data_IF_783825066403
#
_entry.id   IF_783825066403
#
_cell.length_a   1.000
_cell.length_b   1.000
_cell.length_c   1.000
_cell.angle_alpha   90.00
_cell.angle_beta   90.00
_cell.angle_gamma   90.00
#
_symmetry.space_group_name_H-M   'P 1'
#
loop_
_entity.id
_entity.type
_entity.pdbx_description
1 polymer ?
#
# COMPACT_ATOMS: atom_id res chain seq x y z
N UNK A 1 -12.80 -72.14 20.11
CA UNK A 1 -13.49 -72.71 21.32
C UNK A 1 -12.14 -71.64 22.11
N UNK A 2 -11.62 -70.62 21.99
CA UNK A 2 -10.53 -70.00 22.87
C UNK A 2 -10.61 -68.89 22.99
N UNK A 3 -11.98 -68.41 22.81
CA UNK A 3 -12.38 -66.72 23.40
C UNK A 3 -13.05 -67.30 24.56
N UNK A 4 -13.98 -68.18 24.89
CA UNK A 4 -14.73 -68.75 26.15
C UNK A 4 -13.59 -68.86 27.07
N UNK A 5 -12.17 -69.81 26.68
CA UNK A 5 -11.66 -70.11 27.92
C UNK A 5 -10.62 -68.72 28.40
N UNK A 6 -10.62 -67.64 27.95
CA UNK A 6 -9.82 -66.09 28.08
C UNK A 6 -10.80 -65.46 28.97
N UNK A 7 -12.70 -65.58 28.67
CA UNK A 7 -13.17 -64.59 29.53
C UNK A 7 -13.41 -65.47 31.03
N UNK A 8 -13.59 -66.91 31.04
CA UNK A 8 -13.95 -67.18 32.28
C UNK A 8 -12.15 -67.06 32.96
N UNK A 9 -11.11 -66.79 32.51
CA UNK A 9 -9.80 -66.92 33.31
C UNK A 9 -9.46 -65.54 33.65
N UNK A 10 -10.45 -64.60 32.93
CA UNK A 10 -10.24 -63.19 33.34
C UNK A 10 -10.89 -62.57 34.33
N UNK A 11 -12.25 -63.41 34.76
CA UNK A 11 -13.50 -63.08 35.96
C UNK A 11 -12.50 -64.06 36.94
N UNK A 12 -12.41 -65.22 36.93
CA UNK A 12 -11.39 -65.74 38.04
C UNK A 12 -10.39 -64.88 38.28
N UNK A 13 -9.54 -63.97 37.73
CA UNK A 13 -8.68 -63.49 38.15
C UNK A 13 -8.91 -61.74 38.72
N UNK A 14 -10.28 -61.40 37.85
CA UNK A 14 -10.77 -60.86 38.76
C UNK A 14 -11.37 -60.81 40.39
N UNK A 15 -11.84 -61.83 40.12
CA UNK A 15 -12.63 -62.12 41.46
C UNK A 15 -11.70 -62.69 42.77
N UNK A 16 -10.56 -62.90 42.33
CA UNK A 16 -8.97 -62.95 43.19
C UNK A 16 -8.43 -61.97 43.80
N UNK A 17 -8.89 -60.54 43.16
CA UNK A 17 -8.09 -59.35 43.65
C UNK A 17 -9.12 -58.77 44.45
N UNK A 18 -7.95 -58.14 45.80
CA UNK A 18 -8.45 -57.78 46.66
C UNK A 18 -9.70 -56.17 46.74
N UNK A 19 -10.65 -56.39 47.68
CA UNK A 19 -11.24 -55.18 47.48
C UNK A 19 -11.14 -54.04 46.52
N UNK A 20 -9.91 -53.37 47.45
CA UNK A 20 -9.55 -52.15 46.69
C UNK A 20 -9.22 -52.35 45.66
N UNK A 21 -8.21 -53.14 44.95
CA UNK A 21 -8.19 -53.50 43.45
C UNK A 21 -9.44 -53.14 42.18
N UNK A 22 -10.53 -53.97 43.42
CA UNK A 22 -11.43 -53.64 42.26
C UNK A 22 -11.74 -52.67 42.01
N UNK A 23 -12.27 -51.72 43.45
CA UNK A 23 -12.55 -50.41 43.45
C UNK A 23 -11.89 -49.14 42.42
N UNK A 24 -10.20 -49.67 42.49
CA UNK A 24 -9.40 -48.68 41.59
C UNK A 24 -9.67 -48.59 40.08
N UNK A 25 -10.10 -50.17 39.62
CA UNK A 25 -10.34 -50.66 38.18
C UNK A 25 -11.57 -49.99 37.91
N UNK A 26 -12.16 -50.13 38.40
CA UNK A 26 -13.67 -49.78 38.58
C UNK A 26 -13.77 -47.91 38.49
N UNK A 27 -13.15 -47.46 39.25
CA UNK A 27 -12.67 -45.65 39.07
C UNK A 27 -12.21 -45.46 37.66
N UNK A 28 -11.03 -46.32 37.18
CA UNK A 28 -10.27 -46.07 35.89
C UNK A 28 -10.78 -46.12 34.83
N UNK A 29 -11.54 -46.95 34.97
CA UNK A 29 -12.79 -47.42 33.86
C UNK A 29 -13.96 -46.37 33.49
N UNK A 30 -14.30 -45.76 34.99
CA UNK A 30 -15.16 -44.67 34.90
C UNK A 30 -14.58 -43.47 34.42
N UNK A 31 -13.23 -43.26 34.87
CA UNK A 31 -12.27 -42.00 34.06
C UNK A 31 -12.12 -41.90 32.38
N UNK A 32 -12.04 -43.10 32.00
CA UNK A 32 -11.63 -43.40 30.59
C UNK A 32 -13.16 -43.20 29.99
N UNK A 33 -13.63 -43.55 30.64
CA UNK A 33 -15.52 -43.11 30.31
C UNK A 33 -15.92 -41.68 30.17
N UNK A 34 -15.32 -41.42 31.01
CA UNK A 34 -15.56 -39.77 31.00
C UNK A 34 -14.44 -39.20 30.40
N UNK A 35 -13.32 -39.27 30.24
CA UNK A 35 -12.54 -38.39 29.31
C UNK A 35 -13.18 -39.09 27.57
N UNK A 36 -13.47 -40.32 27.39
CA UNK A 36 -14.45 -40.43 26.08
C UNK A 36 -15.57 -39.62 26.40
N UNK A 37 -16.34 -39.28 27.03
CA UNK A 37 -17.69 -38.65 27.09
C UNK A 37 -17.48 -37.26 27.44
N UNK A 38 -15.96 -36.79 27.57
CA UNK A 38 -15.50 -35.10 27.69
C UNK A 38 -15.43 -34.66 26.51
N UNK A 39 -14.94 -35.51 25.37
CA UNK A 39 -14.56 -35.08 24.28
C UNK A 39 -16.48 -34.52 23.22
N UNK A 40 -17.15 -35.24 23.65
CA UNK A 40 -18.31 -35.34 22.58
C UNK A 40 -19.66 -34.25 23.81
N UNK A 41 -19.09 -34.14 24.61
CA UNK A 41 -20.17 -32.93 25.30
C UNK A 41 -20.06 -31.59 24.20
N UNK A 42 -20.72 -30.81 23.02
CA UNK A 42 -20.68 -29.96 22.89
C UNK A 42 -20.59 -28.89 23.87
N UNK A 43 -19.58 -27.86 24.13
CA UNK A 43 -19.81 -26.96 24.87
C UNK A 43 -21.07 -26.04 25.47
N UNK A 44 -21.88 -26.66 26.22
CA UNK A 44 -23.42 -25.66 26.12
C UNK A 44 -23.06 -24.70 27.01
N UNK A 45 -22.49 -23.64 26.57
CA UNK A 45 -21.91 -21.97 27.48
C UNK A 45 -20.91 -21.43 26.90
N UNK A 46 -20.88 -21.90 25.63
CA UNK A 46 -20.14 -20.70 24.44
C UNK A 46 -20.67 -19.91 24.53
N UNK A 47 -20.85 -18.43 25.17
CA UNK A 47 -21.31 -17.90 24.66
C UNK A 47 -20.99 -17.15 23.82
N UNK A 48 -21.79 -16.38 22.57
CA UNK A 48 -21.48 -15.79 21.61
C UNK A 48 -20.15 -15.03 22.17
N UNK A 49 -18.92 -15.09 20.97
CA UNK A 49 -17.75 -14.51 21.16
C UNK A 49 -17.68 -12.87 21.03
N UNK A 50 -17.23 -12.27 22.48
CA UNK A 50 -17.84 -10.73 22.40
C UNK A 50 -17.43 -10.25 21.06
N UNK A 51 -18.71 -8.78 20.58
CA UNK A 51 -18.60 -8.18 19.78
C UNK A 51 -18.07 -7.86 19.41
N UNK A 52 -16.23 -7.61 19.77
CA UNK A 52 -15.06 -7.06 19.12
C UNK A 52 -14.16 -8.24 18.71
N UNK A 53 -14.40 -9.67 18.70
CA UNK A 53 -13.67 -10.48 18.14
C UNK A 53 -13.86 -10.80 17.24
N UNK A 54 -15.12 -10.70 16.60
CA UNK A 54 -16.25 -11.41 15.00
C UNK A 54 -15.11 -10.35 14.21
N UNK A 55 -15.76 -9.02 14.37
CA UNK A 55 -14.89 -7.84 13.67
C UNK A 55 -13.27 -8.56 13.39
N UNK A 56 -12.51 -8.39 14.52
CA UNK A 56 -11.27 -8.46 14.30
C UNK A 56 -10.77 -9.63 13.66
N UNK A 57 -11.17 -10.81 14.01
CA UNK A 57 -11.10 -12.21 13.13
C UNK A 57 -11.03 -12.20 11.84
N UNK A 58 -12.14 -11.24 11.31
CA UNK A 58 -12.31 -11.18 10.07
C UNK A 58 -11.30 -10.56 9.28
N UNK A 59 -10.63 -9.06 10.48
CA UNK A 59 -9.21 -8.32 9.72
C UNK A 59 -8.40 -9.40 9.59
N UNK A 60 -8.48 -9.80 10.82
CA UNK A 60 -6.59 -10.48 10.65
C UNK A 60 -6.88 -11.83 9.61
N UNK A 61 -8.09 -12.71 9.59
CA UNK A 61 -8.53 -13.72 8.19
C UNK A 61 -7.54 -12.51 7.07
N UNK A 62 -8.51 -11.54 6.40
CA UNK A 62 -8.06 -10.74 5.42
C UNK A 62 -6.70 -10.64 5.62
N UNK A 63 -5.90 -9.86 6.50
CA UNK A 63 -4.42 -9.82 6.51
C UNK A 63 -3.81 -11.10 6.56
N UNK A 64 -3.89 -11.90 6.13
CA UNK A 64 -3.37 -13.61 6.63
C UNK A 64 -2.73 -13.33 5.61
N UNK A 65 -2.54 -13.04 4.18
CA UNK A 65 -1.67 -13.43 3.17
C UNK A 65 -1.05 -11.90 2.89
N UNK A 66 -0.74 -11.10 3.51
CA UNK A 66 0.05 -10.04 3.89
C UNK A 66 1.11 -10.29 4.80
N UNK A 67 0.93 -11.27 5.98
CA UNK A 67 2.13 -11.56 7.31
C UNK A 67 3.61 -11.74 6.29
N UNK A 68 3.58 -12.18 5.42
CA UNK A 68 5.19 -12.66 4.28
C UNK A 68 6.21 -11.61 4.13
N UNK A 69 4.61 -10.49 3.45
CA UNK A 69 5.55 -9.23 2.99
C UNK A 69 5.74 -8.29 4.16
N UNK A 70 4.79 -8.23 5.20
CA UNK A 70 5.13 -7.56 6.34
C UNK A 70 6.69 -8.48 7.50
N UNK A 71 7.08 -9.20 7.07
CA UNK A 71 8.01 -9.70 7.67
C UNK A 71 9.25 -9.57 7.35
N UNK A 72 9.10 -9.05 5.16
CA UNK A 72 10.33 -8.60 4.40
C UNK A 72 10.16 -7.31 4.50
N UNK A 73 9.53 -6.35 5.22
CA UNK A 73 9.35 -5.27 4.97
C UNK A 73 8.78 -4.14 3.61
N UNK A 74 8.22 -5.20 3.00
CA UNK A 74 7.74 -5.10 1.83
C UNK A 74 6.17 -4.39 1.58
N UNK A 75 5.29 -4.62 2.67
CA UNK A 75 4.15 -4.46 2.90
C UNK A 75 4.06 -3.74 4.46
N UNK A 76 3.28 -2.73 5.16
CA UNK A 76 3.10 -2.25 5.91
C UNK A 76 1.63 -2.23 6.22
N UNK A 77 1.24 -2.53 7.81
CA UNK A 77 -0.33 -2.41 7.98
C UNK A 77 -0.27 -1.81 9.41
N UNK A 78 -1.43 -0.83 9.29
CA UNK A 78 -1.72 0.23 10.45
C UNK A 78 -3.63 -0.07 10.43
N UNK A 79 -3.35 -0.80 11.73
CA UNK A 79 -4.67 -0.96 12.34
C UNK A 79 -5.50 0.16 12.90
N UNK A 80 -6.63 0.40 13.03
CA UNK A 80 -7.34 1.43 13.53
C UNK A 80 -8.21 0.77 14.82
N UNK A 81 -7.75 0.91 16.18
CA UNK A 81 -6.68 1.58 17.02
C UNK A 81 -5.39 0.81 16.70
N UNK A 82 -4.19 1.42 16.79
CA UNK A 82 -2.84 1.17 16.50
C UNK A 82 -2.69 0.13 17.74
N UNK A 83 -2.28 -1.46 16.97
CA UNK A 83 -1.75 -2.11 18.06
C UNK A 83 -0.20 -1.96 18.65
N UNK A 84 0.06 -3.09 19.91
CA UNK A 84 0.76 -2.29 20.86
C UNK A 84 2.26 -2.65 19.95
N UNK A 85 3.04 -1.85 19.78
CA UNK A 85 4.23 -1.84 19.08
C UNK A 85 4.24 -2.13 17.70
N UNK A 86 3.21 -1.28 17.16
CA UNK A 86 3.02 -1.53 15.59
C UNK A 86 3.39 0.13 15.77
N UNK A 87 4.05 0.24 14.35
CA UNK A 87 4.42 1.99 13.90
C UNK A 87 3.68 2.36 12.72
N UNK A 88 3.50 3.25 12.81
CA UNK A 88 2.06 4.00 11.89
C UNK A 88 3.26 4.54 10.37
N UNK A 89 2.79 3.89 9.05
CA UNK A 89 3.23 4.58 8.01
C UNK A 89 2.03 5.38 7.03
N UNK A 90 1.59 6.43 6.96
CA UNK A 90 0.62 6.59 6.20
C UNK A 90 0.45 6.15 4.89
N UNK A 91 -0.44 5.73 4.60
CA UNK A 91 -0.92 4.76 3.04
C UNK A 91 -1.27 5.78 2.11
N UNK A 92 0.26 5.98 1.50
CA UNK A 92 0.66 6.94 0.60
C UNK A 92 0.80 6.36 -0.47
N UNK A 93 0.17 7.30 -1.72
CA UNK A 93 0.87 6.37 -2.84
C UNK A 93 0.84 8.07 -3.99
N UNK A 94 1.54 7.91 -4.78
CA UNK A 94 2.07 8.87 -6.18
C UNK A 94 2.88 8.12 -7.36
N UNK A 95 3.03 8.80 -8.15
CA UNK A 95 3.59 8.84 -9.17
C UNK A 95 4.55 9.96 -9.68
N UNK A 96 4.94 10.85 -8.92
CA UNK A 96 5.23 11.62 -8.67
C UNK A 96 4.79 13.17 -9.99
N UNK A 97 3.18 12.87 -10.51
CA UNK A 97 2.52 13.89 -10.75
C UNK A 97 1.60 14.43 -10.11
N UNK A 98 1.12 13.33 -9.37
CA UNK A 98 -0.32 13.19 -8.68
C UNK A 98 0.22 12.42 -7.12
N UNK A 99 -0.31 12.65 -5.93
CA UNK A 99 -0.75 11.58 -4.96
C UNK A 99 -1.67 12.03 -4.52
N UNK A 100 -1.81 10.65 -3.42
CA UNK A 100 -3.33 10.90 -2.56
C UNK A 100 -2.80 9.83 -1.18
N UNK A 101 -3.53 10.08 -0.02
CA UNK A 101 -3.20 8.92 0.97
C UNK A 101 -4.76 8.59 1.38
N UNK A 102 -4.71 7.56 1.72
CA UNK A 102 -5.75 6.65 2.50
C UNK A 102 -6.19 7.31 3.91
N UNK A 103 -6.91 7.84 3.98
CA UNK A 103 -7.81 8.35 5.26
C UNK A 103 -7.25 9.62 5.31
N UNK A 104 -6.76 10.45 4.33
CA UNK A 104 -6.63 11.70 5.26
C UNK A 104 -7.73 13.00 4.16
N UNK A 105 -7.53 13.98 4.75
CA UNK A 105 -8.60 14.75 5.10
C UNK A 105 -8.05 16.20 4.37
N UNK A 106 -6.36 16.03 3.79
CA UNK A 106 -5.83 16.95 3.00
C UNK A 106 -6.25 16.77 1.43
N UNK A 107 -6.53 15.79 0.90
CA UNK A 107 -7.15 15.84 -0.33
C UNK A 107 -5.94 15.56 -0.71
N UNK A 108 -6.26 15.54 -2.78
CA UNK A 108 -4.79 15.27 -3.58
C UNK A 108 -4.07 16.21 -3.59
N UNK A 109 -2.84 15.47 -3.72
CA UNK A 109 -1.49 16.48 -4.00
C UNK A 109 -0.76 16.53 -5.73
N UNK A 110 -0.20 17.98 -5.99
CA UNK A 110 0.15 18.07 -7.02
C UNK A 110 1.56 18.22 -7.15
N UNK A 111 2.40 18.09 -8.15
CA UNK A 111 3.95 18.62 -8.12
C UNK A 111 4.20 19.91 -8.55
N UNK A 112 4.82 20.55 -6.94
CA UNK A 112 5.04 21.71 -7.23
C UNK A 112 6.93 21.85 -6.90
N UNK A 113 7.49 22.56 -7.84
CA UNK A 113 8.95 22.06 -7.40
C UNK A 113 9.76 20.98 -7.51
N UNK A 114 10.34 20.57 -6.26
CA UNK A 114 10.92 18.91 -5.85
C UNK A 114 10.07 18.06 -5.46
N UNK A 115 8.86 18.05 -5.37
CA UNK A 115 7.92 17.07 -4.12
C UNK A 115 6.80 17.53 -4.72
N UNK A 116 5.65 16.54 -4.24
CA UNK A 116 4.17 16.35 -4.53
C UNK A 116 3.78 17.28 -2.98
N UNK A 117 4.03 18.80 -3.43
CA UNK A 117 3.61 19.52 -2.24
C UNK A 117 2.15 20.48 -1.96
N UNK A 118 1.83 20.75 -3.26
CA UNK A 118 0.90 21.63 -3.43
C UNK A 118 -0.75 21.13 -3.51
N UNK A 119 -1.20 21.05 -2.20
CA UNK A 119 -2.91 20.51 -2.13
C UNK A 119 -3.64 21.38 -3.05
N UNK A 120 -4.93 20.38 -3.77
CA UNK A 120 -5.55 20.66 -4.67
C UNK A 120 -7.34 20.85 -3.83
N UNK A 121 -7.07 20.27 -2.55
CA UNK A 121 -8.72 20.34 -2.11
C UNK A 121 -9.44 19.56 -3.06
N UNK A 122 -9.20 18.56 -3.31
CA UNK A 122 -10.18 17.86 -4.37
C UNK A 122 -9.99 16.41 -3.97
N UNK A 123 -10.85 16.05 -3.69
CA UNK A 123 -10.86 14.11 -2.70
C UNK A 123 -11.46 13.11 -3.51
N UNK A 124 -10.30 12.61 -4.18
CA UNK A 124 -10.95 11.94 -5.23
C UNK A 124 -11.65 10.27 -4.94
N UNK A 125 -10.47 9.86 -3.65
CA UNK A 125 -11.34 8.55 -3.02
C UNK A 125 -12.52 9.13 -2.60
N UNK A 126 -13.27 7.49 -2.98
CA UNK A 126 -14.71 7.83 -2.46
C UNK A 126 -14.19 6.62 -1.22
N UNK A 127 -15.27 6.74 -0.23
CA UNK A 127 -14.96 6.30 1.12
C UNK A 127 -16.54 5.75 1.12
N UNK A 128 -16.23 4.54 2.18
CA UNK A 128 -17.62 3.45 2.18
C UNK A 128 -17.86 3.48 3.71
N UNK A 129 -19.45 4.03 3.83
CA UNK A 129 -19.61 4.08 5.67
C UNK A 129 -21.10 3.42 5.63
N UNK A 130 -21.01 2.84 6.83
CA UNK A 130 -22.50 1.75 7.50
C UNK A 130 -22.51 2.48 8.56
N UNK A 131 -23.47 3.40 8.72
CA UNK A 131 -24.41 3.91 9.74
C UNK A 131 -24.40 3.18 11.60
N UNK A 132 -24.92 2.08 10.37
CA UNK A 132 -26.15 0.78 11.54
C UNK A 132 -24.93 -0.25 12.28
N UNK A 133 -23.56 -0.30 11.84
CA UNK A 133 -22.76 -1.17 12.41
C UNK A 133 -21.56 -0.96 12.48
N UNK A 134 -21.01 -1.38 14.17
CA UNK A 134 -19.49 -1.53 14.24
C UNK A 134 -19.06 -2.01 13.13
N UNK A 135 -17.79 -1.52 12.63
CA UNK A 135 -16.39 -1.37 12.02
C UNK A 135 -15.01 -2.32 12.66
N UNK A 136 -14.42 -2.64 12.07
CA UNK A 136 -13.02 -2.62 11.99
C UNK A 136 -12.21 -2.31 11.24
N UNK A 137 -11.42 -1.48 11.20
CA UNK A 137 -10.28 -0.82 9.72
C UNK A 137 -9.06 -1.18 9.63
N UNK A 138 -8.48 -1.73 9.10
CA UNK A 138 -6.74 -1.54 8.74
C UNK A 138 -6.31 -1.10 7.38
N UNK A 139 -5.58 -0.10 7.57
CA UNK A 139 -4.52 0.43 6.04
C UNK A 139 -3.73 -0.16 6.22
N UNK A 140 -3.09 -0.86 4.50
CA UNK A 140 -2.00 -1.85 4.68
C UNK A 140 -1.21 -0.60 3.39
N UNK A 141 -0.16 -0.60 3.27
CA UNK A 141 0.52 0.21 1.86
C UNK A 141 1.87 -0.74 1.66
N UNK A 142 1.25 -1.66 0.79
CA UNK A 142 2.48 -2.67 -0.34
C UNK A 142 3.42 -1.37 -1.15
N UNK A 143 4.47 -1.07 -0.58
CA UNK A 143 5.60 -0.56 -0.56
C UNK A 143 5.84 -0.88 -2.59
N UNK A 144 6.36 -2.23 -2.60
CA UNK A 144 7.17 -3.32 -3.69
C UNK A 144 5.89 -2.82 -4.54
N UNK A 145 4.36 -2.94 -4.37
CA UNK A 145 3.47 -3.12 -5.86
C UNK A 145 3.07 -1.27 -5.51
N UNK A 146 3.42 -0.42 -4.86
CA UNK A 146 2.93 0.74 -4.71
C UNK A 146 1.60 1.09 -4.84
N UNK A 147 0.93 0.13 -4.01
CA UNK A 147 -0.57 -0.06 -3.97
C UNK A 147 -0.80 0.60 -2.24
N UNK A 148 -2.03 1.11 -2.22
CA UNK A 148 -2.56 1.33 -0.54
C UNK A 148 -4.13 0.71 -0.74
N UNK A 149 -4.49 -0.08 0.53
CA UNK A 149 -5.50 -0.68 1.01
C UNK A 149 -6.16 -0.40 1.64
N UNK A 150 -7.36 -0.26 1.95
CA UNK A 150 -8.01 -0.04 3.19
C UNK A 150 -9.11 -1.20 3.43
N UNK A 151 -9.24 -2.19 4.68
CA UNK A 151 -9.51 -3.19 4.67
C UNK A 151 -10.85 -2.58 5.63
N UNK A 152 -12.38 -2.86 5.65
CA UNK A 152 -13.25 -2.28 6.95
C UNK A 152 -14.04 -3.80 6.48
N UNK A 153 -13.83 -4.86 7.77
CA UNK A 153 -14.76 -5.67 8.48
C UNK A 153 -16.44 -4.79 9.03
N UNK A 154 -17.31 -4.93 8.57
CA UNK A 154 -18.35 -4.56 9.64
C UNK A 154 -19.07 -6.15 10.00
N UNK A 155 -19.52 -6.03 11.19
CA UNK A 155 -20.29 -7.11 12.10
C UNK A 155 -21.75 -6.89 11.50
N UNK A 156 -22.61 -7.43 10.54
CA UNK A 156 -23.49 -7.73 10.26
C UNK A 156 -24.66 -8.71 10.99
N UNK A 157 -24.21 -9.65 11.15
CA UNK A 157 -24.71 -10.96 11.52
C UNK A 157 -24.32 -11.61 12.81
N UNK A 158 -24.74 -11.23 14.39
CA UNK A 158 -24.41 -11.97 15.50
C UNK A 158 -24.52 -13.64 15.64
N UNK A 159 -23.30 -14.22 14.53
CA UNK A 159 -23.32 -15.62 14.50
C UNK A 159 -21.73 -16.29 14.88
N UNK A 160 -21.87 -17.46 14.77
CA UNK A 160 -20.26 -18.27 15.47
C UNK A 160 -19.63 -18.11 14.31
N UNK A 161 -19.88 -18.46 12.94
CA UNK A 161 -18.80 -18.02 12.03
C UNK A 161 -18.81 -16.43 11.66
N UNK A 162 -17.73 -16.19 11.05
CA UNK A 162 -16.82 -14.59 10.48
C UNK A 162 -17.99 -14.49 9.27
N UNK A 163 -18.93 -13.90 9.34
CA UNK A 163 -19.94 -13.52 8.11
C UNK A 163 -20.02 -12.39 8.32
N UNK A 164 -18.62 -11.81 8.11
CA UNK A 164 -18.68 -10.10 8.11
C UNK A 164 -18.83 -9.56 6.95
N UNK A 165 -19.21 -8.00 6.74
CA UNK A 165 -19.26 -7.45 5.47
C UNK A 165 -17.77 -7.17 4.97
N UNK A 166 -17.40 -7.60 4.06
CA UNK A 166 -15.73 -6.34 4.15
C UNK A 166 -16.01 -6.10 2.65
N UNK A 167 -15.46 -4.10 2.72
CA UNK A 167 -15.15 -3.29 1.94
C UNK A 167 -13.84 -3.11 1.86
N UNK A 168 -13.26 -3.65 0.74
CA UNK A 168 -11.53 -3.66 0.49
C UNK A 168 -11.90 -2.15 -0.29
N UNK A 169 -11.14 -1.43 -0.28
CA UNK A 169 -10.74 -0.15 -1.40
C UNK A 169 -9.27 -0.31 -1.44
N UNK A 170 -8.95 -0.37 -3.11
CA UNK A 170 -7.43 -0.43 -3.42
C UNK A 170 -6.84 0.85 -4.01
N UNK A 171 -5.95 1.81 -4.24
CA UNK A 171 -5.42 3.19 -4.77
C UNK A 171 -4.10 2.85 -4.90
N UNK A 172 -4.18 3.36 -6.23
CA UNK A 172 -2.56 3.32 -6.60
C UNK A 172 -2.86 4.70 -7.95
N UNK A 173 -1.58 5.29 -7.57
CA UNK A 173 -1.31 6.29 -9.38
C UNK A 173 -0.66 5.61 -10.16
N UNK A 174 -1.42 5.76 -11.61
CA UNK A 174 -0.55 4.47 -12.66
C UNK A 174 0.77 5.17 -12.63
N UNK A 175 1.99 4.43 -12.63
CA UNK A 175 3.23 5.07 -12.90
C UNK A 175 3.41 5.09 -14.96
N UNK A 176 3.00 4.10 -15.79
CA UNK A 176 2.82 4.24 -16.75
C UNK A 176 1.88 5.62 -17.71
N UNK A 177 0.83 5.94 -17.00
CA UNK A 177 0.42 7.24 -17.38
C UNK A 177 -0.28 8.17 -16.04
N UNK A 178 0.78 9.00 -16.05
CA UNK A 178 1.32 9.82 -14.60
C UNK A 178 -0.02 10.44 -14.54
N UNK A 179 -1.13 10.75 -15.34
CA UNK A 179 -2.06 11.46 -15.19
C UNK A 179 -3.19 10.64 -14.87
N UNK A 180 -2.80 9.33 -14.62
CA UNK A 180 -3.97 8.38 -13.87
C UNK A 180 -4.25 8.11 -12.76
N UNK A 181 -4.85 8.30 -11.61
CA UNK A 181 -5.19 7.80 -10.15
C UNK A 181 -6.67 6.65 -10.28
N UNK A 182 -6.57 5.29 -9.78
CA UNK A 182 -7.15 4.26 -9.49
C UNK A 182 -7.23 4.15 -8.51
N UNK A 183 -8.95 3.77 -8.07
CA UNK A 183 -9.68 3.54 -7.38
C UNK A 183 -10.27 2.32 -7.43
N UNK A 184 -10.25 0.95 -6.79
CA UNK A 184 -10.85 0.19 -6.86
C UNK A 184 -11.42 -0.43 -5.34
N UNK A 185 -13.22 -0.17 -5.43
CA UNK A 185 -13.50 -0.81 -4.21
C UNK A 185 -14.43 -2.00 -4.50
N UNK A 186 -14.49 -3.06 -3.46
CA UNK A 186 -14.82 -4.59 -3.60
C UNK A 186 -15.60 -4.45 -2.48
N UNK A 187 -17.07 -4.54 -2.68
CA UNK A 187 -17.90 -4.85 -1.05
C UNK A 187 -18.15 -6.68 -1.18
N UNK A 188 -18.39 -7.06 -0.13
CA UNK A 188 -18.68 -8.52 -0.15
C UNK A 188 -19.36 -8.83 1.07
N UNK A 189 -20.47 -9.07 0.55
CA UNK A 189 -21.62 -9.68 1.87
C UNK A 189 -22.05 -10.98 1.88
N UNK A 190 -21.10 -11.66 2.51
CA UNK A 190 -20.75 -13.39 2.94
C UNK A 190 -23.00 -13.36 4.25
N UNK A 191 -23.23 -12.10 4.39
CA UNK A 191 -24.27 -12.16 5.46
C UNK A 191 -25.60 -13.11 4.96
N UNK A 192 -26.55 -13.42 4.87
CA UNK A 192 -28.37 -13.60 5.16
C UNK A 192 -28.67 -12.58 4.68
N UNK A 193 -28.89 -11.32 4.86
CA UNK A 193 -29.29 -9.90 4.81
C UNK A 193 -28.55 -9.32 3.86
N UNK A 194 -29.86 -8.56 2.79
CA UNK A 194 -29.72 -7.42 1.81
C UNK A 194 -29.20 -6.58 3.17
N UNK A 195 -27.45 -5.73 2.78
CA UNK A 195 -27.33 -4.58 3.02
C UNK A 195 -27.12 -3.34 2.19
N UNK A 196 -27.35 -2.31 2.54
CA UNK A 196 -27.36 -1.33 2.03
C UNK A 196 -25.84 -0.40 2.28
N UNK A 197 -24.53 -0.25 1.50
CA UNK A 197 -23.89 0.83 1.61
C UNK A 197 -24.12 1.58 0.99
N UNK A 198 -23.22 2.86 2.24
CA UNK A 198 -23.28 4.09 1.48
C UNK A 198 -21.95 4.65 0.99
N UNK A 199 -22.02 5.65 0.17
CA UNK A 199 -20.48 5.87 -0.98
C UNK A 199 -20.25 7.20 -0.95
N UNK A 200 -19.67 8.01 -0.42
CA UNK A 200 -18.79 9.14 -0.08
C UNK A 200 -18.25 9.55 -1.16
N UNK A 201 -18.55 10.27 -2.34
CA UNK A 201 -17.58 10.86 -3.44
C UNK A 201 -18.19 12.19 -3.48
N UNK A 202 -16.82 12.84 -2.32
CA UNK A 202 -16.83 14.71 -2.31
C UNK A 202 -16.25 15.44 -3.28
N UNK A 203 -15.38 14.32 -4.20
CA UNK A 203 -14.86 15.37 -5.09
C UNK A 203 -14.39 16.88 -4.80
N UNK A 204 -15.43 17.96 -5.05
CA UNK A 204 -14.61 19.29 -4.97
C UNK A 204 -15.58 20.34 -4.50
N UNK A 205 -14.31 20.35 -3.15
CA UNK A 205 -14.95 21.54 -1.59
C UNK A 205 -14.59 22.71 -2.17
N UNK A 206 -13.38 23.21 -2.83
CA UNK A 206 -12.53 24.32 -2.33
C UNK A 206 -12.04 24.99 -3.25
N UNK A 207 -12.76 24.47 -4.69
CA UNK A 207 -11.40 25.03 -6.25
C UNK A 207 -12.58 26.33 -6.66
N UNK A 208 -11.54 27.04 -6.91
CA UNK A 208 -12.67 28.64 -7.14
C UNK A 208 -12.86 28.87 -8.21
N UNK A 209 -13.70 29.25 -9.05
CA UNK A 209 -14.42 29.72 -10.38
C UNK A 209 -14.46 28.04 -11.09
N UNK A 210 -14.55 27.03 -10.20
CA UNK A 210 -14.58 25.89 -10.84
C UNK A 210 -15.33 25.58 -11.64
N UNK A 211 -15.13 24.89 -12.61
CA UNK A 211 -16.39 24.79 -13.56
C UNK A 211 -16.71 23.20 -14.13
N UNK A 212 -17.50 22.73 -13.55
CA UNK A 212 -18.17 21.40 -13.43
C UNK A 212 -18.95 20.97 -14.63
N UNK A 213 -18.44 20.15 -15.14
CA UNK A 213 -19.33 19.41 -16.20
C UNK A 213 -19.35 17.83 -16.27
N UNK A 214 -20.98 17.57 -16.63
CA UNK A 214 -21.78 15.66 -16.72
C UNK A 214 -21.17 15.18 -17.72
N UNK A 215 -20.50 14.54 -18.23
CA UNK A 215 -20.72 13.33 -19.42
C UNK A 215 -20.60 12.16 -18.83
N UNK A 216 -20.44 11.07 -20.06
CA UNK A 216 -20.78 9.24 -20.26
C UNK A 216 -19.90 9.16 -21.30
N UNK A 217 -19.13 7.97 -21.13
CA UNK A 217 -18.54 7.15 -21.75
C UNK A 217 -18.63 5.60 -21.75
N UNK A 218 -18.37 4.98 -22.84
CA UNK A 218 -18.51 3.62 -22.46
C UNK A 218 -17.11 3.28 -21.47
N UNK A 219 -17.11 2.07 -20.87
CA UNK A 219 -16.03 1.20 -20.16
C UNK A 219 -15.74 -0.19 -21.30
N UNK A 220 -14.59 -0.88 -20.56
CA UNK A 220 -14.35 -1.75 -21.67
C UNK A 220 -15.17 -2.88 -22.30
N UNK A 221 -16.35 -3.05 -21.15
CA UNK A 221 -17.28 -3.94 -21.12
C UNK A 221 -18.63 -3.37 -22.11
N UNK A 222 -18.67 -2.31 -22.36
CA UNK A 222 -19.80 -1.20 -23.17
C UNK A 222 -20.62 -0.83 -22.69
N UNK A 223 -20.29 -0.76 -21.67
CA UNK A 223 -21.14 -0.23 -20.30
C UNK A 223 -20.99 1.33 -20.30
N UNK A 224 -22.46 2.32 -19.90
CA UNK A 224 -22.13 3.26 -19.77
C UNK A 224 -21.87 3.87 -18.64
N UNK A 225 -20.97 4.48 -18.56
CA UNK A 225 -19.67 4.83 -17.04
C UNK A 225 -20.63 6.65 -17.44
N UNK A 226 -21.25 7.22 -16.28
CA UNK A 226 -21.15 8.75 -16.29
C UNK A 226 -19.60 9.05 -15.47
N UNK A 227 -19.27 10.36 -15.55
CA UNK A 227 -17.95 10.95 -15.74
C UNK A 227 -18.34 12.37 -15.19
N UNK A 228 -17.73 13.08 -14.11
CA UNK A 228 -17.66 14.27 -14.06
C UNK A 228 -16.05 15.19 -14.27
N UNK A 229 -16.42 16.26 -14.65
CA UNK A 229 -14.94 16.83 -15.18
C UNK A 229 -15.35 18.20 -14.04
N UNK A 230 -14.23 18.49 -13.71
CA UNK A 230 -13.99 19.73 -12.66
C UNK A 230 -12.76 20.49 -13.15
N UNK A 231 -12.59 21.70 -13.77
CA UNK A 231 -11.88 22.33 -14.38
C UNK A 231 -11.23 23.52 -13.09
N UNK A 232 -10.60 24.17 -12.41
CA UNK A 232 -10.18 25.40 -11.65
C UNK A 232 -9.08 25.57 -11.76
N UNK A 233 -8.68 26.44 -11.09
CA UNK A 233 -7.41 27.57 -10.51
C UNK A 233 -6.73 27.25 -8.95
N UNK A 234 -5.85 26.71 -8.98
CA UNK A 234 -4.73 26.82 -7.70
C UNK A 234 -3.93 27.74 -8.03
N UNK A 235 -4.06 28.37 -5.94
CA UNK A 235 -3.02 29.49 -6.18
C UNK A 235 -1.66 29.39 -5.59
N UNK A 236 -0.11 29.31 -6.01
CA UNK A 236 0.76 29.18 -5.07
C UNK A 236 1.00 29.82 -4.03
N UNK A 237 1.13 29.49 -2.81
CA UNK A 237 1.32 30.48 -1.88
C UNK A 237 2.28 31.05 -1.56
N UNK A 238 2.31 32.82 -1.97
CA UNK A 238 3.57 33.49 -1.38
C UNK A 238 4.20 33.93 -3.22
N UNK A 239 3.34 33.63 -3.96
CA UNK A 239 3.18 33.61 -5.60
C UNK A 239 2.86 34.17 -6.55
N UNK A 240 3.02 34.93 -7.73
CA UNK A 240 2.15 35.69 -8.70
C UNK A 240 1.64 34.04 -9.39
N UNK A 241 2.58 33.31 -9.47
CA UNK A 241 2.13 32.06 -10.48
C UNK A 241 0.95 31.38 -9.92
N UNK A 242 0.00 30.87 -11.29
CA UNK A 242 -0.99 29.87 -11.19
C UNK A 242 -1.06 28.56 -11.54
N UNK A 243 -1.62 27.69 -10.79
CA UNK A 243 -1.96 26.39 -12.02
C UNK A 243 -3.31 26.26 -12.16
N UNK A 244 -3.64 25.71 -13.46
CA UNK A 244 -4.40 25.29 -14.05
C UNK A 244 -4.98 24.18 -14.07
N UNK A 245 -6.25 23.24 -13.13
CA UNK A 245 -5.78 22.03 -13.44
C UNK A 245 -7.49 21.61 -14.04
N UNK A 246 -7.42 20.63 -14.35
CA UNK A 246 -8.11 19.85 -14.81
C UNK A 246 -8.28 18.93 -14.52
N UNK A 247 -9.58 18.15 -13.45
CA UNK A 247 -9.87 16.91 -13.45
C UNK A 247 -10.77 16.19 -13.94
N UNK A 248 -10.95 14.73 -14.23
CA UNK A 248 -12.47 14.07 -14.22
C UNK A 248 -12.01 13.06 -13.77
N UNK A 249 -13.10 12.35 -12.79
CA UNK A 249 -13.47 11.49 -12.16
C UNK A 249 -14.70 10.61 -12.51
N UNK A 250 -14.63 9.20 -12.56
CA UNK A 250 -15.92 8.40 -12.78
C UNK A 250 -16.65 8.48 -11.58
N UNK A 251 -18.01 8.67 -11.69
CA UNK A 251 -19.43 8.79 -10.74
C UNK A 251 -20.17 7.55 -10.42
N UNK A 252 -20.10 7.82 -9.07
CA UNK A 252 -20.63 6.28 -8.58
C UNK A 252 -22.01 7.07 -7.96
N UNK A 253 -23.19 5.99 -7.52
CA UNK A 253 -24.31 6.40 -7.12
C UNK A 253 -24.00 6.44 -5.31
N UNK A 254 -25.13 6.89 -4.53
CA UNK A 254 -24.35 7.14 -3.20
C UNK A 254 -24.56 6.38 -2.05
N UNK A 255 -25.45 5.41 -2.86
CA UNK A 255 -25.67 3.96 -1.71
C UNK A 255 -25.95 2.59 -2.87
N UNK A 256 -25.41 2.04 -2.47
CA UNK A 256 -25.68 0.45 -3.15
C UNK A 256 -26.13 -0.72 -1.98
N UNK A 257 -27.47 -1.42 -2.68
CA UNK A 257 -28.20 -2.09 -1.80
C UNK A 257 -27.04 -3.68 -2.46
N UNK A 258 -26.17 -4.48 -1.46
CA UNK A 258 -26.09 -6.02 -2.34
C UNK A 258 -26.56 -6.64 -1.40
N UNK A 259 -27.17 -7.85 -1.89
CA UNK A 259 -28.06 -8.78 -2.19
C UNK A 259 -26.85 -10.03 -0.92
N UNK A 260 -27.49 -10.64 -0.13
CA UNK A 260 -27.29 -11.74 0.68
C UNK A 260 -25.97 -13.07 -0.06
N UNK A 261 -25.06 -12.75 0.00
CA UNK A 261 -24.40 -13.65 -0.70
C UNK A 261 -23.65 -13.52 -2.38
N UNK A 262 -23.49 -12.11 -2.40
CA UNK A 262 -23.20 -11.73 -3.19
C UNK A 262 -22.17 -10.58 -2.94
N UNK A 263 -21.29 -10.12 -4.27
CA UNK A 263 -20.04 -8.73 -4.45
C UNK A 263 -20.06 -8.23 -5.25
N UNK A 264 -19.72 -7.04 -5.03
CA UNK A 264 -20.02 -6.13 -5.94
C UNK A 264 -18.59 -5.38 -5.76
N UNK A 265 -18.15 -4.61 -7.29
CA UNK A 265 -17.02 -4.19 -7.58
C UNK A 265 -17.15 -2.92 -8.10
N UNK A 266 -16.59 -1.49 -7.77
CA UNK A 266 -16.82 -0.50 -8.40
C UNK A 266 -15.43 -0.07 -8.93
N UNK A 267 -15.07 0.59 -10.23
CA UNK A 267 -13.59 1.33 -10.41
C UNK A 267 -14.02 2.68 -10.77
N UNK A 268 -13.12 3.09 -10.23
CA UNK A 268 -13.73 4.63 -10.36
C UNK A 268 -11.75 5.16 -10.40
N UNK A 269 -11.85 5.64 -11.98
CA UNK A 269 -10.80 6.50 -12.88
C UNK A 269 -11.26 8.11 -12.26
N UNK A 270 -10.03 8.19 -11.87
CA UNK A 270 -9.44 9.90 -12.32
C UNK A 270 -8.80 10.20 -12.78
N UNK A 271 -9.06 11.25 -13.82
CA UNK A 271 -7.48 11.72 -14.87
C UNK A 271 -7.99 13.16 -14.22
N UNK A 272 -5.87 13.14 -14.08
CA UNK A 272 -6.01 15.07 -13.79
C UNK A 272 -4.70 15.11 -14.57
N UNK A 273 -5.08 16.46 -15.10
CA UNK A 273 -4.00 17.04 -15.85
C UNK A 273 -3.65 19.00 -15.18
N UNK A 274 -2.79 19.07 -15.34
CA UNK A 274 -2.64 20.60 -14.89
C UNK A 274 -1.26 21.03 -15.59
N UNK A 275 -0.91 22.44 -15.58
CA UNK A 275 -0.11 23.03 -16.36
C UNK A 275 1.22 23.31 -15.46
N UNK A 276 2.10 23.98 -16.22
CA UNK A 276 2.96 24.44 -15.26
C UNK A 276 2.92 25.85 -14.44
N UNK A 277 3.26 25.84 -13.70
CA UNK A 277 3.17 27.54 -12.89
C UNK A 277 3.25 28.74 -13.84
N UNK A 278 2.37 29.00 -14.28
CA UNK A 278 2.19 30.56 -15.16
C UNK A 278 1.58 31.40 -14.63
N UNK A 279 2.09 32.27 -15.71
CA UNK A 279 1.17 33.70 -15.39
C UNK A 279 -0.20 34.30 -15.79
N UNK A 280 -0.25 33.53 -17.14
CA UNK A 280 -1.54 33.45 -17.84
C UNK A 280 -1.71 32.12 -18.64
N UNK A 281 -2.94 32.10 -19.20
CA UNK A 281 -3.13 30.60 -20.13
C UNK A 281 -3.23 30.85 -21.15
N UNK A 282 -2.27 30.04 -22.10
CA UNK A 282 -2.53 30.35 -23.47
C UNK A 282 -3.29 29.18 -23.95
N UNK A 283 -3.57 27.91 -23.18
CA UNK A 283 -4.47 26.71 -24.05
C UNK A 283 -5.41 26.09 -22.94
N UNK A 284 -6.67 25.63 -23.52
CA UNK A 284 -7.09 24.22 -22.50
C UNK A 284 -6.66 23.01 -23.18
N UNK A 285 -6.29 22.40 -22.44
CA UNK A 285 -6.14 20.94 -22.72
C UNK A 285 -7.44 19.96 -22.58
N UNK A 286 -7.22 19.30 -23.36
CA UNK A 286 -8.48 17.93 -23.66
C UNK A 286 -8.15 17.12 -23.03
N UNK A 287 -9.16 16.78 -21.38
CA UNK A 287 -9.01 16.07 -20.90
C UNK A 287 -9.84 15.00 -20.88
N UNK A 288 -10.81 14.94 -21.69
CA UNK A 288 -11.95 13.77 -22.11
C UNK A 288 -11.20 13.11 -22.66
N UNK A 289 -10.44 12.82 -23.81
CA UNK A 289 -10.14 11.61 -24.22
C UNK A 289 -9.12 11.01 -23.97
N UNK A 290 -8.31 11.65 -22.88
CA UNK A 290 -7.35 10.66 -21.37
C UNK A 290 -8.47 9.72 -20.99
N UNK A 291 -9.44 9.91 -20.50
CA UNK A 291 -10.32 9.27 -19.34
C UNK A 291 -10.95 8.15 -20.06
N UNK A 292 -11.80 9.00 -21.37
CA UNK A 292 -12.13 7.94 -22.53
C UNK A 292 -11.16 6.66 -23.04
N UNK A 293 -10.19 7.14 -22.78
CA UNK A 293 -8.95 6.16 -23.97
C UNK A 293 -8.63 5.04 -22.46
N UNK A 294 -8.96 5.52 -21.48
CA UNK A 294 -8.66 4.37 -19.66
C UNK A 294 -9.21 3.58 -19.68
N UNK A 295 -10.88 4.36 -19.95
CA UNK A 295 -12.05 3.64 -19.36
C UNK A 295 -12.12 2.37 -20.44
N UNK A 296 -11.42 2.28 -21.68
CA UNK A 296 -11.51 1.16 -22.31
C UNK A 296 -10.57 -0.04 -22.32
N UNK A 297 -9.95 0.07 -21.44
CA UNK A 297 -8.26 -0.56 -21.07
C UNK A 297 -9.08 -1.12 -20.07
N UNK A 298 -8.82 -2.42 -19.80
CA UNK A 298 -9.28 -3.51 -18.72
C UNK A 298 -8.45 -3.33 -17.31
N UNK A 299 -9.39 -3.67 -16.33
CA UNK A 299 -8.85 -2.72 -14.88
C UNK A 299 -7.95 -3.24 -14.61
N UNK A 300 -7.62 -5.23 -14.66
CA UNK A 300 -6.44 -5.76 -14.47
C UNK A 300 -5.28 -6.10 -15.00
N UNK A 301 -5.30 -5.30 -16.64
CA UNK A 301 -4.36 -4.82 -17.35
C UNK A 301 -3.77 -3.69 -16.39
N UNK A 302 -4.47 -2.51 -16.55
CA UNK A 302 -3.97 -1.12 -15.48
C UNK A 302 -3.13 -1.37 -14.96
N UNK A 303 -3.39 -2.30 -13.61
CA UNK A 303 -3.09 -2.86 -12.42
C UNK A 303 -1.50 -3.72 -12.66
N UNK A 304 -1.41 -4.81 -13.23
CA UNK A 304 -0.45 -5.44 -13.70
C UNK A 304 0.35 -4.80 -14.63
N UNK A 305 0.75 -3.74 -15.14
CA UNK A 305 1.41 -2.86 -15.58
C UNK A 305 2.12 -1.83 -14.56
N UNK A 306 1.33 -1.11 -13.63
CA UNK A 306 1.67 -0.84 -12.70
C UNK A 306 2.37 -1.21 -11.47
N UNK A 307 2.21 -3.00 -11.88
CA UNK A 307 2.63 -3.35 -10.40
C UNK A 307 4.36 -3.76 -10.99
N UNK A 308 3.92 -4.31 -12.23
CA UNK A 308 5.13 -4.30 -13.14
C UNK A 308 6.54 -3.23 -12.91
N UNK A 309 5.85 -2.12 -13.22
CA UNK A 309 6.80 -0.65 -13.07
C UNK A 309 7.50 -0.53 -11.77
N UNK A 310 6.71 -1.06 -10.59
CA UNK A 310 7.38 -1.35 -9.10
C UNK A 310 8.26 -1.90 -8.85
N UNK A 311 7.91 -3.40 -9.34
CA UNK A 311 8.75 -4.68 -9.69
C UNK A 311 10.26 -4.16 -10.38
N UNK A 312 10.10 -3.41 -11.47
CA UNK A 312 11.36 -3.11 -12.32
C UNK A 312 12.29 -2.48 -11.97
N UNK A 313 11.50 -1.18 -10.77
CA UNK A 313 12.45 -0.37 -10.10
C UNK A 313 12.97 -0.89 -8.77
N UNK A 314 12.42 -1.45 -8.25
CA UNK A 314 12.67 -2.27 -6.83
C UNK A 314 13.08 -3.76 -7.19
N UNK A 315 14.33 -4.07 -8.53
CA UNK A 315 15.40 -4.83 -8.72
C UNK A 315 16.46 -4.15 -8.65
N UNK A 316 16.62 -2.91 -8.02
CA UNK A 316 17.83 -2.32 -7.29
C UNK A 316 17.51 -2.04 -5.78
N UNK A 317 18.17 -2.10 -5.46
CA UNK A 317 18.14 -1.99 -3.77
C UNK A 317 19.21 -1.84 -3.08
N UNK A 318 18.77 -1.61 -1.76
CA UNK A 318 19.43 -2.12 -0.19
C UNK A 318 19.06 -2.61 0.85
N UNK A 319 19.33 -3.70 1.86
CA UNK A 319 19.18 -4.41 2.20
C UNK A 319 20.49 -3.91 3.44
N UNK A 320 19.59 -4.39 5.16
CA UNK A 320 20.75 -3.93 6.06
C UNK A 320 20.02 -4.76 7.22
N UNK A 321 20.99 -5.73 7.80
CA UNK A 321 21.06 -6.58 8.87
C UNK A 321 20.23 -5.96 9.80
N UNK A 322 19.06 -6.01 10.85
CA UNK A 322 18.11 -5.67 11.79
C UNK A 322 19.20 -5.54 13.19
N UNK A 323 18.52 -4.36 13.13
CA UNK A 323 19.04 -3.96 14.69
C UNK A 323 18.00 -4.25 15.88
N UNK A 324 18.02 -4.46 16.91
CA UNK A 324 17.40 -4.35 18.39
C UNK A 324 17.64 -3.17 19.57
N UNK A 325 18.54 -2.41 18.93
CA UNK A 325 18.58 -1.06 19.69
C UNK A 325 17.63 -0.21 19.72
N UNK A 326 17.05 0.33 20.57
CA UNK A 326 16.54 2.04 20.63
C UNK A 326 16.77 2.63 19.59
N UNK A 327 15.78 3.30 18.87
CA UNK A 327 16.42 4.27 17.81
C UNK A 327 16.68 3.51 17.02
N UNK A 328 17.32 2.68 16.21
CA UNK A 328 18.14 1.92 15.48
C UNK A 328 17.29 2.32 14.06
N UNK A 329 18.22 2.51 12.77
CA UNK A 329 17.44 2.45 11.79
C UNK A 329 17.41 1.31 11.12
N UNK A 330 16.22 0.46 10.80
CA UNK A 330 16.24 -0.71 10.06
C UNK A 330 15.47 -0.78 8.78
N UNK A 331 15.14 -2.06 8.18
CA UNK A 331 14.36 -1.79 7.30
C UNK A 331 13.09 -1.95 6.44
N UNK A 332 12.31 -1.31 7.73
CA UNK A 332 11.20 -0.96 7.99
C UNK A 332 11.42 0.98 7.14
N UNK A 333 12.41 1.28 8.04
CA UNK A 333 12.67 2.97 7.61
C UNK A 333 13.21 3.71 6.79
N UNK A 334 14.04 2.38 6.23
CA UNK A 334 15.23 2.23 5.31
C UNK A 334 13.96 2.42 3.86
N UNK A 335 12.96 1.49 3.67
CA UNK A 335 11.94 1.11 2.73
C UNK A 335 11.11 1.85 2.38
N UNK A 336 10.64 2.17 2.94
CA UNK A 336 9.14 3.49 3.59
C UNK A 336 9.89 4.76 3.03
N UNK A 337 10.79 4.72 3.05
CA UNK A 337 11.44 6.06 3.23
C UNK A 337 11.84 6.35 1.82
N UNK A 338 12.63 5.39 1.06
CA UNK A 338 13.05 5.49 -0.44
C UNK A 338 11.89 5.38 -0.72
N UNK A 339 10.43 4.43 -0.92
CA UNK A 339 9.37 4.20 -1.35
C UNK A 339 8.51 5.85 -1.57
N UNK A 340 8.97 6.23 -0.18
CA UNK A 340 8.31 7.59 -0.48
C UNK A 340 8.67 8.67 -1.27
N UNK A 341 9.94 8.50 -1.55
CA UNK A 341 11.06 9.89 -2.08
C UNK A 341 10.73 9.17 -3.50
N UNK A 342 10.54 7.69 -3.51
CA UNK A 342 10.35 7.54 -5.54
C UNK A 342 8.50 7.80 -5.99
N UNK A 343 7.88 7.71 -4.89
CA UNK A 343 6.54 8.10 -5.46
C UNK A 343 5.95 9.79 -5.68
N UNK A 344 7.22 10.48 -4.78
CA UNK A 344 7.54 11.40 -5.64
C UNK A 344 7.74 11.53 -6.77
N UNK A 345 8.46 11.07 -7.77
CA UNK A 345 8.99 10.96 -8.37
C UNK A 345 8.62 10.33 -9.89
N UNK A 346 8.61 11.00 -11.25
CA UNK A 346 8.51 10.64 -12.23
C UNK A 346 9.13 9.03 -12.74
N UNK A 347 8.82 8.20 -13.52
CA UNK A 347 9.57 7.02 -14.00
C UNK A 347 9.74 7.73 -15.52
N UNK A 348 10.20 8.27 -16.40
CA UNK A 348 9.78 8.24 -17.81
C UNK A 348 10.26 7.31 -18.30
N UNK A 349 10.90 6.42 -17.71
CA UNK A 349 11.43 4.98 -18.67
C UNK A 349 10.09 3.62 -19.08
N UNK A 350 9.40 4.59 -17.96
CA UNK A 350 8.02 3.41 -18.02
C UNK A 350 7.02 4.39 -18.63
N UNK A 351 7.03 5.40 -18.79
CA UNK A 351 5.66 6.26 -19.13
C UNK A 351 5.60 5.71 -20.98
N UNK A 352 3.85 6.02 -21.16
CA UNK A 352 3.91 5.58 -22.10
C UNK A 352 3.93 7.33 -22.87
N UNK A 353 4.54 8.30 -22.84
CA UNK A 353 4.25 9.82 -23.37
C UNK A 353 5.77 9.48 -23.42
N UNK A 354 6.78 9.04 -23.31
CA UNK A 354 8.29 9.23 -23.30
C UNK A 354 8.39 8.83 -24.78
N UNK A 355 9.44 9.66 -25.50
CA UNK A 355 9.64 9.46 -26.57
C UNK A 355 10.93 8.25 -26.35
N UNK A 356 11.70 7.35 -27.72
CA UNK A 356 12.48 6.21 -27.88
C UNK A 356 13.75 6.98 -27.45
N UNK A 357 13.91 8.07 -27.85
CA UNK A 357 15.00 8.62 -27.98
C UNK A 357 15.76 9.56 -26.73
N UNK A 358 14.49 9.80 -26.00
CA UNK A 358 14.00 10.56 -24.72
C UNK A 358 14.86 9.02 -24.25
N UNK A 359 14.40 7.89 -24.00
CA UNK A 359 14.41 6.69 -22.98
C UNK A 359 15.92 5.99 -23.45
N UNK A 360 16.15 6.63 -24.35
CA UNK A 360 17.99 6.36 -24.65
C UNK A 360 18.96 6.95 -24.00
N UNK A 361 18.40 8.26 -23.98
CA UNK A 361 19.29 9.50 -23.70
C UNK A 361 19.29 8.62 -21.71
N UNK A 362 18.02 8.66 -20.88
CA UNK A 362 17.77 8.39 -19.75
C UNK A 362 18.47 7.03 -19.42
N UNK A 363 18.82 6.14 -20.27
CA UNK A 363 19.17 4.88 -20.31
C UNK A 363 21.31 5.19 -20.42
N UNK A 364 21.48 5.69 -20.90
CA UNK A 364 23.09 6.33 -21.06
C UNK A 364 23.22 6.93 -19.89
N UNK A 365 22.34 7.92 -19.54
CA UNK A 365 22.90 8.50 -18.33
C UNK A 365 23.00 7.67 -17.10
N UNK A 366 22.65 6.38 -16.91
CA UNK A 366 22.02 5.65 -15.73
C UNK A 366 23.20 4.80 -16.24
N UNK A 367 24.14 4.11 -17.02
CA UNK A 367 24.92 3.17 -17.40
C UNK A 367 26.36 4.19 -16.99
N UNK A 368 26.62 5.47 -17.14
CA UNK A 368 27.29 6.03 -17.18
C UNK A 368 26.94 7.09 -16.67
N UNK A 369 27.12 6.65 -15.17
CA UNK A 369 26.73 8.48 -13.78
C UNK A 369 28.05 9.06 -14.18
N UNK A 370 27.90 10.23 -14.22
CA UNK A 370 29.31 10.98 -14.07
C UNK A 370 29.49 11.64 -12.67
N UNK A 371 30.57 10.69 -11.78
CA UNK A 371 31.21 11.25 -10.97
C UNK A 371 29.77 11.45 -9.51
N UNK A 372 28.92 11.08 -9.88
CA UNK A 372 27.69 11.01 -8.52
C UNK A 372 28.28 10.31 -7.19
N UNK A 373 27.83 11.55 -6.74
CA UNK A 373 28.41 11.24 -5.07
C UNK A 373 30.00 11.53 -4.84
N UNK A 374 30.25 12.80 -3.96
CA UNK A 374 31.24 12.74 -3.18
C UNK A 374 31.06 13.23 -1.71
N UNK A 375 31.71 12.31 -0.84
CA UNK A 375 31.48 12.80 0.43
C UNK A 375 30.77 11.04 1.46
N UNK A 376 30.90 11.19 2.65
CA UNK A 376 30.68 10.51 3.58
C UNK A 376 29.21 9.51 3.61
N UNK A 377 29.00 8.43 4.03
CA UNK A 377 27.69 7.77 3.75
C UNK A 377 26.31 8.34 4.69
N UNK A 378 25.29 8.88 3.65
CA UNK A 378 24.01 9.12 4.39
C UNK A 378 23.67 8.56 5.02
N UNK A 379 23.68 7.04 5.02
CA UNK A 379 23.20 5.99 6.42
C UNK A 379 23.11 6.36 7.84
N UNK A 380 24.13 6.99 8.46
CA UNK A 380 24.67 7.41 9.85
C UNK A 380 24.42 8.47 10.49
N UNK A 381 24.72 9.37 9.13
CA UNK A 381 25.01 10.34 9.68
C UNK A 381 24.32 11.90 9.76
N UNK A 382 23.01 11.51 9.23
CA UNK A 382 21.99 11.94 8.68
C UNK A 382 20.17 11.65 8.94
N UNK A 383 20.18 12.17 10.08
CA UNK A 383 19.11 11.85 10.66
C UNK A 383 17.79 13.24 10.17
N UNK A 384 18.29 13.58 9.54
CA UNK A 384 17.01 15.06 8.86
C UNK A 384 16.36 13.79 7.42
N UNK A 385 17.40 13.25 7.17
CA UNK A 385 16.72 12.17 5.92
C UNK A 385 15.85 11.18 6.50
N UNK A 386 16.16 10.66 7.31
CA UNK A 386 14.77 10.00 7.80
C UNK A 386 14.43 9.99 9.06
N UNK A 387 13.41 11.61 8.90
CA UNK A 387 12.71 11.88 9.97
C UNK A 387 11.27 10.65 10.11
N UNK A 388 10.67 11.38 10.90
CA UNK A 388 9.58 10.37 11.44
C UNK A 388 8.59 11.18 10.18
N UNK A 389 8.09 10.37 9.93
CA UNK A 389 6.15 10.44 8.92
C UNK A 389 4.87 10.36 9.13
N UNK A 390 4.62 11.19 9.35
CA UNK A 390 3.06 11.11 10.40
C UNK A 390 1.94 11.67 9.14
N UNK A 391 2.06 12.78 8.16
CA UNK A 391 1.04 13.17 7.72
C UNK A 391 2.47 13.21 5.81
N UNK A 392 1.55 13.79 4.65
CA UNK A 392 1.98 13.86 3.52
C UNK A 392 2.70 15.46 3.27
N UNK A 393 2.79 15.92 4.32
CA UNK A 393 3.63 16.96 4.39
C UNK A 393 4.46 16.89 4.46
N UNK A 394 4.87 15.44 5.52
CA UNK A 394 6.27 15.15 6.36
C UNK A 394 7.22 14.33 5.37
N UNK A 395 6.08 13.54 3.99
CA UNK A 395 6.45 13.14 2.70
C UNK A 395 7.43 13.83 2.18
N UNK A 396 6.70 15.07 1.37
CA UNK A 396 6.97 16.00 0.64
C UNK A 396 8.22 16.75 0.79
N UNK A 397 8.52 16.79 2.08
CA UNK A 397 9.75 17.50 2.91
C UNK A 397 10.91 17.07 3.31
N UNK A 398 10.11 15.63 3.69
CA UNK A 398 11.66 14.30 3.45
C UNK A 398 12.16 14.30 2.04
N UNK A 399 11.01 14.35 1.02
CA UNK A 399 11.47 14.14 -0.64
C UNK A 399 12.36 14.85 -0.69
N UNK A 400 12.30 16.55 -0.59
CA UNK A 400 12.98 17.72 -0.42
C UNK A 400 13.93 17.77 -0.64
N UNK A 401 14.10 17.39 0.98
CA UNK A 401 15.59 17.13 1.61
C UNK A 401 16.45 16.08 0.85
N UNK A 402 15.86 15.15 0.66
CA UNK A 402 16.47 14.01 -0.46
C UNK A 402 17.02 14.30 -1.51
N UNK A 403 16.37 15.38 -2.25
CA UNK A 403 16.65 15.49 -3.34
C UNK A 403 17.97 16.75 -3.53
N UNK A 404 17.27 17.86 -2.10
CA UNK A 404 18.81 18.74 -2.47
C UNK A 404 19.92 18.26 -1.81
N UNK A 405 19.65 17.17 -1.01
CA UNK A 405 21.04 17.02 -0.74
C UNK A 405 21.96 15.68 -1.86
N UNK A 406 21.03 14.93 -2.45
CA UNK A 406 21.65 14.51 -3.46
C UNK A 406 22.14 15.28 -4.85
N UNK A 407 21.59 16.48 -5.27
CA UNK A 407 22.12 17.49 -5.80
C UNK A 407 23.63 18.13 -5.47
N UNK A 408 23.16 18.43 -4.12
CA UNK A 408 24.23 19.27 -3.40
C UNK A 408 25.59 17.97 -3.64
N UNK A 409 25.24 16.78 -3.52
CA UNK A 409 26.42 15.67 -3.33
C UNK A 409 26.53 15.33 -4.81
N UNK A 410 26.66 16.39 -6.30
CA UNK A 410 27.32 15.71 -7.45
C UNK A 410 26.37 15.01 -8.49
N UNK A 411 25.00 14.49 -7.85
CA UNK A 411 24.20 13.65 -8.51
C UNK A 411 22.92 14.33 -9.23
N UNK A 412 23.33 15.46 -9.35
CA UNK A 412 22.25 16.33 -10.42
C UNK A 412 21.63 15.86 -11.86
N UNK A 413 22.73 15.23 -11.74
CA UNK A 413 22.38 14.71 -13.99
C UNK A 413 21.55 13.49 -13.42
N UNK A 414 22.06 12.53 -12.67
CA UNK A 414 21.11 11.05 -12.60
C UNK A 414 19.84 11.17 -11.83
N UNK A 415 19.73 12.17 -11.04
CA UNK A 415 18.53 12.09 -10.58
C UNK A 415 17.74 12.82 -11.59
N UNK A 416 17.77 13.37 -12.07
CA UNK A 416 17.03 14.15 -13.62
C UNK A 416 16.72 12.70 -14.14
N UNK A 417 17.22 11.96 -14.24
CA UNK A 417 16.40 10.50 -14.93
C UNK A 417 15.58 9.36 -14.52
N UNK A 418 15.00 10.61 -13.56
CA UNK A 418 13.87 9.97 -12.91
C UNK A 418 13.97 9.21 -11.76
N UNK A 419 12.84 8.14 -11.66
CA UNK A 419 12.73 7.38 -10.64
C UNK A 419 13.83 6.22 -10.00
N UNK A 420 14.51 6.06 -10.99
CA UNK A 420 15.31 4.61 -11.50
C UNK A 420 16.97 5.36 -10.94
N UNK A 421 16.66 6.70 -11.64
CA UNK A 421 18.02 7.44 -11.53
C UNK A 421 18.34 8.07 -9.78
N UNK A 422 17.25 8.45 -9.29
CA UNK A 422 17.03 8.66 -7.76
C UNK A 422 17.19 7.45 -7.16
N UNK A 423 17.03 6.17 -7.02
CA UNK A 423 16.92 5.17 -6.67
C UNK A 423 18.85 5.05 -6.45
N UNK A 424 19.61 4.65 -7.62
CA UNK A 424 20.85 4.70 -8.04
C UNK A 424 21.67 5.92 -7.13
N UNK A 425 21.15 7.22 -7.30
CA UNK A 425 21.37 7.84 -6.18
C UNK A 425 21.71 7.78 -4.88
N UNK A 426 20.49 6.87 -4.31
CA UNK A 426 20.14 7.23 -2.96
C UNK A 426 21.01 6.12 -2.77
N UNK A 427 21.12 4.96 -3.52
CA UNK A 427 21.94 3.39 -2.80
C UNK A 427 23.13 3.91 -3.19
N UNK A 428 23.98 4.70 -3.99
CA UNK A 428 25.43 5.15 -3.89
C UNK A 428 25.69 5.87 -3.25
N UNK A 429 24.49 6.43 -2.11
CA UNK A 429 24.86 7.75 -0.93
C UNK A 429 24.62 7.31 0.49
N UNK A 430 24.28 5.54 0.06
CA UNK A 430 24.10 4.72 1.39
C UNK A 430 25.50 4.18 1.63
N UNK A 431 25.96 3.45 0.63
CA UNK A 431 27.63 2.50 0.86
C UNK A 431 29.13 3.93 0.72
N UNK A 432 28.53 5.64 0.56
CA UNK A 432 29.28 6.29 0.17
C UNK A 432 30.09 5.79 -0.94
N UNK A 433 29.46 5.37 -2.19
CA UNK A 433 29.81 4.74 -3.38
C UNK A 433 30.33 5.90 -4.29
N UNK A 434 31.41 5.72 -5.42
CA UNK A 434 31.70 6.74 -5.91
C UNK A 434 32.33 5.81 -7.35
N UNK A 435 31.79 5.93 -8.34
CA UNK A 435 32.07 5.06 -9.56
C UNK A 435 33.31 5.88 -10.21
N UNK A 436 34.24 5.83 -10.35
CA UNK A 436 35.80 6.26 -10.98
C UNK A 436 35.80 5.84 -12.29
N UNK A 437 36.34 6.12 -13.42
CA UNK A 437 36.98 5.34 -14.37
C UNK A 437 36.77 4.35 -15.00
N UNK A 438 37.52 3.34 -14.30
CA UNK A 438 37.21 2.06 -14.00
C UNK A 438 37.09 1.05 -13.18
N UNK A 439 36.53 1.71 -11.55
CA UNK A 439 36.03 0.94 -10.25
C UNK A 439 35.10 1.54 -10.04
N UNK A 440 34.75 0.93 -8.61
CA UNK A 440 33.91 1.40 -8.05
C UNK A 440 33.96 1.08 -6.80
N UNK A 441 34.57 2.79 -5.77
CA UNK A 441 35.14 2.80 -4.74
C UNK A 441 34.07 3.06 -3.48
N UNK A 442 34.38 2.26 -2.72
CA UNK A 442 33.32 2.57 -1.13
C UNK A 442 33.97 3.63 0.11
N UNK A 443 33.49 4.40 0.12
CA UNK A 443 34.07 5.34 0.95
C UNK A 443 33.41 5.37 2.45
N UNK A 444 33.22 4.18 2.69
CA UNK A 444 32.48 4.36 4.41
C UNK A 444 33.91 4.12 5.19
N UNK A 445 34.22 4.86 6.44
CA UNK A 445 34.91 4.31 7.48
C UNK A 445 35.11 2.76 8.61
N UNK A 446 35.71 2.00 8.26
CA UNK A 446 36.01 0.76 9.14
C UNK A 446 34.79 0.77 10.32
N UNK A 447 35.07 1.35 11.31
CA UNK A 447 34.67 2.25 12.60
C UNK A 447 32.92 1.55 12.07
N UNK A 448 32.37 2.63 10.86
CA UNK A 448 30.85 2.81 10.36
C UNK A 448 30.04 1.79 9.85
N UNK A 449 30.98 0.48 10.03
CA UNK A 449 30.77 -1.65 9.62
C UNK A 449 30.67 -1.88 10.55
N UNK A 450 29.27 -1.72 11.51
CA UNK A 450 29.13 -2.83 12.58
C UNK A 450 27.64 -3.86 11.97
N UNK A 451 26.95 -3.29 10.51
CA UNK A 451 25.66 -4.28 10.54
C UNK A 451 26.32 -4.65 8.92
N UNK A 452 25.76 -6.04 8.77
CA UNK A 452 26.13 -6.12 7.14
C UNK A 452 24.92 -5.75 6.42
N UNK A 453 25.67 -5.00 4.88
CA UNK A 453 25.30 -4.14 3.85
C UNK A 453 24.84 -5.00 2.83
N UNK A 454 23.61 -5.10 2.52
CA UNK A 454 23.34 -5.57 1.05
C UNK A 454 22.97 -4.93 -0.18
N UNK A 455 23.67 -4.44 -0.84
CA UNK A 455 23.62 -3.68 -2.22
C UNK A 455 23.27 -4.82 -3.71
N UNK A 456 22.17 -4.68 -3.97
CA UNK A 456 21.90 -5.22 -5.45
C UNK A 456 21.47 -4.27 -6.77
N UNK A 457 22.17 -4.75 -7.62
CA UNK A 457 21.61 -4.49 -9.01
C UNK A 457 22.00 -3.21 -9.31
N UNK A 458 23.63 -2.44 -8.71
CA UNK A 458 24.00 -1.28 -8.59
C UNK A 458 24.19 -1.03 -10.27
N UNK A 459 23.46 -0.06 -11.32
CA UNK A 459 23.46 0.20 -12.65
C UNK A 459 25.26 0.82 -13.31
N UNK A 460 26.06 -0.07 -13.50
CA UNK A 460 27.42 0.47 -14.32
C UNK A 460 27.77 -0.39 -15.43
N UNK A 461 27.93 0.64 -16.48
CA UNK A 461 27.89 0.54 -17.92
C UNK A 461 26.58 -0.96 -18.33
N UNK A 462 27.30 -1.36 -19.23
CA UNK A 462 25.92 -2.35 -20.08
C UNK A 462 25.86 -4.16 -19.22
N UNK A 463 26.24 -3.61 -18.11
CA UNK A 463 26.11 -4.62 -16.80
C UNK A 463 25.40 -4.38 -15.67
N UNK A 464 24.89 -5.43 -14.97
CA UNK A 464 24.02 -4.87 -13.61
C UNK A 464 25.09 -5.57 -12.56
N UNK A 465 26.06 -4.94 -11.61
CA UNK A 465 26.70 -5.45 -10.79
C UNK A 465 25.68 -6.08 -9.05
#
# INVERSE_FOLDING_TARGET
>A
MWVKGFAVNSLNRLNSLSRSRKIIGGILVFLVFLYLLGSRIPSIGRKSAPVDETASLCIDDNLRFLKSEVKKYDAFINHYPLKAGEKFYPAYVGNGKVSVSLDSEKGMYIRLNRALSLPVKYYPIVAAHLDDYSSKDATVLNIHHGIAEKIQCFEVDKGWRSNCLTVESLVYASRTRPSILVQDIKIRNPSKNSVVVNLDQIGQTQLKDAKVSKASTTDATGMSVEYTSTQGVILIPDSKYKVHIAIATVKIGPSVAIKAGKSVRFHVVTAVNYTQAVKSLRHQNTYRGLLESVMKIDYASLREEHIKVWRDIWKSGFGISNSKAAGSLNGDKINTTIYYVLSNIQAPLHELSTTVEEKSKIQKTLHYPDRCYGGHTLLFYSETLWSEIKDEEDIADVTSTWMITLEKKGCNIIVRAGAEGVLQAILLSLGGLRFDDNHLEMSMEPKDLHRDLLFHRLNYGNNTC
#
